data_IF_493755746484
#
_entry.id   IF_493755746484
#
_cell.length_a   1.000
_cell.length_b   1.000
_cell.length_c   1.000
_cell.angle_alpha   90.00
_cell.angle_beta   90.00
_cell.angle_gamma   90.00
#
_symmetry.space_group_name_H-M   'P 1'
#
loop_
_entity.id
_entity.type
_entity.pdbx_description
1 polymer ?
#
# COMPACT_ATOMS: atom_id res chain seq x y z
N UNK A 1 4.91 32.59 -14.52
CA UNK A 1 5.88 32.01 -14.56
C UNK A 1 7.31 32.79 -13.32
N UNK A 2 7.49 33.97 -14.06
CA UNK A 2 8.52 34.24 -12.94
C UNK A 2 7.70 34.85 -11.47
N UNK A 3 6.60 34.82 -11.46
CA UNK A 3 5.51 35.03 -9.77
C UNK A 3 5.57 33.85 -9.12
N UNK A 4 5.33 32.60 -9.82
CA UNK A 4 5.79 31.52 -9.48
C UNK A 4 6.87 31.23 -8.93
N UNK A 5 8.11 31.38 -9.69
CA UNK A 5 9.31 30.97 -9.61
C UNK A 5 9.98 31.87 -8.11
N UNK A 6 9.31 33.19 -7.95
CA UNK A 6 9.62 33.93 -6.72
C UNK A 6 8.86 33.47 -5.53
N UNK A 7 7.69 32.66 -5.11
CA UNK A 7 6.93 32.22 -4.51
C UNK A 7 7.58 30.73 -3.62
N UNK A 8 8.13 30.01 -4.54
CA UNK A 8 8.58 28.35 -4.63
C UNK A 8 10.11 28.83 -3.96
N UNK A 9 11.07 29.57 -4.80
CA UNK A 9 11.98 29.77 -5.01
C UNK A 9 12.64 30.91 -4.10
N UNK A 10 12.24 30.76 -2.80
CA UNK A 10 12.82 31.89 -1.86
C UNK A 10 14.46 32.08 -1.41
N UNK A 11 14.89 30.87 -1.97
CA UNK A 11 16.31 30.84 -1.40
C UNK A 11 17.21 30.66 -2.71
N UNK A 12 18.50 31.22 -3.09
CA UNK A 12 19.29 31.54 -3.96
C UNK A 12 20.16 30.21 -4.22
N UNK A 13 20.23 30.07 -5.53
CA UNK A 13 20.99 28.28 -5.63
C UNK A 13 22.17 27.83 -5.20
N UNK A 14 23.08 29.31 -5.43
CA UNK A 14 24.13 28.75 -4.29
C UNK A 14 23.79 28.12 -2.89
N UNK A 15 23.24 29.02 -2.54
CA UNK A 15 22.98 28.97 -1.36
C UNK A 15 22.44 27.80 -0.66
N UNK A 16 21.28 26.94 -1.39
CA UNK A 16 20.48 25.80 -1.43
C UNK A 16 21.89 24.67 -1.73
N UNK A 17 22.77 25.28 -2.76
CA UNK A 17 24.23 24.30 -2.68
C UNK A 17 24.98 23.93 -1.39
N UNK A 18 25.17 25.08 -0.40
CA UNK A 18 25.94 25.24 0.30
C UNK A 18 25.27 24.43 1.36
N UNK A 19 23.93 24.53 1.73
CA UNK A 19 22.89 23.84 2.64
C UNK A 19 23.00 22.47 2.55
N UNK A 20 23.05 21.97 0.86
CA UNK A 20 22.91 20.40 0.88
C UNK A 20 24.81 19.85 1.02
N UNK A 21 25.44 20.97 0.87
CA UNK A 21 26.95 20.00 1.15
C UNK A 21 26.88 20.16 2.88
N UNK A 22 26.03 20.47 3.25
CA UNK A 22 26.45 20.85 4.80
C UNK A 22 25.75 19.50 5.43
N UNK A 23 24.48 19.47 4.76
CA UNK A 23 24.00 18.09 5.51
C UNK A 23 24.63 16.46 4.86
N UNK A 24 25.06 16.75 3.49
CA UNK A 24 25.14 15.54 3.39
C UNK A 24 26.23 14.61 4.01
N UNK A 25 27.37 15.36 4.68
CA UNK A 25 27.82 14.08 6.12
C UNK A 25 27.21 13.75 7.12
N UNK A 26 25.83 14.20 7.44
CA UNK A 26 24.93 14.25 7.79
C UNK A 26 23.84 13.21 7.31
N UNK A 27 23.57 13.22 6.51
CA UNK A 27 22.85 12.10 5.49
C UNK A 27 23.42 11.14 5.29
N UNK A 28 24.78 11.18 4.63
CA UNK A 28 25.85 10.02 4.85
C UNK A 28 25.96 9.09 5.81
N UNK A 29 26.00 9.74 7.12
CA UNK A 29 26.46 8.91 8.15
C UNK A 29 24.88 8.43 8.87
N UNK A 30 23.68 8.63 8.69
CA UNK A 30 22.83 8.43 9.01
C UNK A 30 22.57 7.21 7.99
N UNK A 31 22.77 6.98 6.32
CA UNK A 31 22.56 5.81 5.80
C UNK A 31 23.41 4.68 6.12
N UNK A 32 25.16 5.17 6.51
CA UNK A 32 25.89 4.26 6.83
C UNK A 32 25.48 3.66 8.05
N UNK A 33 24.97 4.18 9.15
CA UNK A 33 24.00 4.00 10.30
C UNK A 33 23.20 2.38 10.13
N UNK A 34 21.88 3.44 9.30
CA UNK A 34 20.92 2.27 9.36
C UNK A 34 21.32 1.35 8.21
N UNK A 35 22.33 0.76 7.46
CA UNK A 35 23.10 -0.27 6.64
C UNK A 35 23.73 -0.84 7.17
N UNK A 36 24.49 -0.67 8.77
CA UNK A 36 24.76 -1.13 9.72
C UNK A 36 23.95 -1.75 10.70
N UNK A 37 22.86 -0.96 11.25
CA UNK A 37 21.73 -1.65 11.91
C UNK A 37 21.45 -3.03 11.06
N UNK A 38 20.69 -2.74 10.31
CA UNK A 38 20.15 -3.57 9.27
C UNK A 38 21.02 -4.93 9.01
N UNK A 39 22.18 -4.97 8.77
CA UNK A 39 22.80 -5.78 8.72
C UNK A 39 23.01 -6.36 10.28
N UNK A 40 23.57 -6.15 11.34
CA UNK A 40 23.26 -6.89 12.49
C UNK A 40 22.04 -6.67 13.31
N UNK A 41 21.07 -6.42 13.02
CA UNK A 41 19.90 -6.70 13.03
C UNK A 41 19.66 -8.43 12.45
N UNK A 42 20.03 -8.26 11.07
CA UNK A 42 19.49 -9.59 10.31
C UNK A 42 20.48 -11.12 10.78
N UNK A 43 21.65 -10.56 11.10
CA UNK A 43 22.86 -11.37 11.50
C UNK A 43 22.41 -11.98 13.19
N UNK A 44 21.82 -11.21 13.82
CA UNK A 44 20.94 -11.99 15.20
C UNK A 44 19.98 -12.38 14.65
N UNK A 45 18.88 -11.89 14.58
CA UNK A 45 17.69 -12.85 13.75
C UNK A 45 18.26 -14.77 13.54
N UNK A 46 18.99 -14.67 12.39
CA UNK A 46 19.65 -15.63 11.81
C UNK A 46 20.64 -16.33 13.05
N UNK A 47 21.34 -15.86 13.67
CA UNK A 47 21.84 -16.64 14.93
C UNK A 47 21.36 -17.21 15.90
N UNK A 48 19.84 -16.49 16.39
CA UNK A 48 18.83 -17.12 16.81
C UNK A 48 17.69 -17.99 16.18
N UNK A 49 18.03 -18.25 15.39
CA UNK A 49 16.93 -19.07 14.50
C UNK A 49 15.65 -17.85 14.05
N UNK A 50 15.25 -16.97 14.08
CA UNK A 50 13.92 -16.47 14.60
C UNK A 50 13.91 -15.33 12.78
N UNK A 51 12.46 -15.38 12.85
CA UNK A 51 12.08 -14.43 11.95
C UNK A 51 10.63 -13.57 12.10
N UNK A 52 11.06 -12.53 12.19
CA UNK A 52 9.97 -11.30 11.71
C UNK A 52 8.80 -11.45 10.11
N UNK A 53 7.74 -11.05 11.15
CA UNK A 53 6.96 -10.60 9.97
C UNK A 53 7.20 -10.51 7.99
N UNK A 54 7.93 -9.58 8.35
CA UNK A 54 8.52 -8.51 7.15
C UNK A 54 9.82 -9.86 6.58
N UNK A 55 10.58 -10.10 7.42
CA UNK A 55 11.11 -11.45 6.53
C UNK A 55 9.89 -12.39 5.83
N UNK A 56 8.96 -12.54 6.30
CA UNK A 56 8.10 -14.11 5.71
C UNK A 56 8.03 -13.40 4.86
N UNK A 57 7.30 -12.18 4.63
CA UNK A 57 6.75 -11.67 3.47
C UNK A 57 8.13 -11.51 2.21
N UNK A 58 8.89 -10.88 2.61
CA UNK A 58 10.44 -11.15 1.45
C UNK A 58 11.13 -11.93 1.01
N UNK A 59 10.67 -13.40 2.21
CA UNK A 59 11.32 -14.92 1.84
C UNK A 59 10.37 -15.31 1.00
N UNK A 60 9.04 -14.77 1.25
CA UNK A 60 8.18 -15.26 -0.08
C UNK A 60 7.92 -15.05 -1.45
N UNK A 61 8.41 -13.64 -1.24
CA UNK A 61 8.28 -12.70 -2.49
C UNK A 61 10.00 -13.23 -3.02
N UNK A 62 10.86 -13.82 -2.53
CA UNK A 62 12.03 -14.29 -3.04
C UNK A 62 12.01 -15.67 -3.67
N UNK A 63 10.80 -16.30 -3.00
CA UNK A 63 10.50 -17.75 -3.65
C UNK A 63 9.82 -17.47 -5.02
N UNK A 64 8.88 -16.14 -5.34
CA UNK A 64 8.12 -16.17 -6.41
C UNK A 64 8.34 -15.60 -7.30
N UNK A 65 9.21 -14.66 -7.48
CA UNK A 65 9.94 -14.01 -8.09
C UNK A 65 10.95 -14.80 -9.44
N UNK A 66 10.80 -14.63 -10.52
CA UNK A 66 12.19 -15.05 -11.14
C UNK A 66 13.29 -14.35 -11.29
N UNK A 67 14.78 -15.02 -10.86
CA UNK A 67 15.95 -14.47 -10.43
C UNK A 67 15.77 -13.97 -11.70
N UNK A 68 16.58 -12.50 -10.93
CA UNK A 68 17.27 -11.17 -12.75
C UNK A 68 15.91 -10.78 -13.03
N UNK A 69 14.32 -10.39 -12.03
CA UNK A 69 13.62 -9.91 -12.39
C UNK A 69 13.19 -8.90 -11.36
N UNK A 70 13.72 -8.49 -10.56
CA UNK A 70 13.58 -7.92 -9.39
C UNK A 70 13.05 -6.54 -9.55
N UNK A 71 13.24 -5.89 -10.31
CA UNK A 71 12.58 -4.46 -10.92
C UNK A 71 11.70 -4.16 -11.70
N UNK A 72 11.45 -5.68 -12.34
CA UNK A 72 9.84 -5.82 -12.80
C UNK A 72 9.23 -7.10 -12.63
N UNK A 73 8.77 -8.00 -11.54
CA UNK A 73 8.37 -8.89 -10.95
C UNK A 73 7.88 -9.71 -11.75
N UNK A 74 8.43 -11.28 -12.63
CA UNK A 74 7.98 -11.55 -13.26
C UNK A 74 7.77 -13.14 -12.21
N UNK A 75 6.45 -14.28 -12.30
CA UNK A 75 6.10 -15.24 -11.80
C UNK A 75 7.55 -16.73 -12.25
N UNK A 76 8.22 -17.01 -10.92
CA UNK A 76 8.87 -18.23 -11.14
C UNK A 76 8.05 -19.49 -10.99
N UNK A 77 8.80 -20.79 -11.15
CA UNK A 77 8.05 -21.84 -11.67
C UNK A 77 7.33 -22.11 -10.86
N UNK A 78 7.97 -21.92 -9.13
CA UNK A 78 6.91 -22.12 -8.13
C UNK A 78 5.59 -21.21 -8.29
N UNK A 79 5.83 -20.02 -8.49
CA UNK A 79 4.64 -19.38 -8.47
C UNK A 79 3.59 -19.76 -9.61
N UNK A 80 4.14 -20.38 -10.91
CA UNK A 80 3.37 -20.52 -11.41
C UNK A 80 2.62 -22.19 -11.49
N UNK A 81 2.86 -22.91 -10.64
CA UNK A 81 2.81 -23.71 -10.12
C UNK A 81 1.18 -23.48 -8.70
N UNK A 82 1.24 -22.72 -7.85
CA UNK A 82 0.50 -21.55 -7.39
C UNK A 82 -1.00 -21.08 -8.12
N UNK A 83 -0.32 -20.35 -9.52
CA UNK A 83 -1.16 -20.01 -10.17
C UNK A 83 -2.20 -21.47 -10.76
N UNK A 84 -1.90 -22.41 -10.99
CA UNK A 84 -2.36 -23.33 -11.66
C UNK A 84 -3.33 -24.29 -10.31
N UNK A 85 -2.68 -24.26 -9.10
CA UNK A 85 -3.11 -24.78 -7.80
C UNK A 85 -4.53 -24.08 -7.94
N UNK A 86 -4.12 -22.89 -7.34
CA UNK A 86 -5.52 -21.96 -7.12
C UNK A 86 -6.35 -21.30 -7.81
N UNK A 87 -7.66 -21.97 -7.46
CA UNK A 87 -8.93 -21.77 -8.77
C UNK A 87 -9.23 -20.44 -8.40
N UNK A 88 -9.10 -19.74 -7.04
CA UNK A 88 -9.76 -18.38 -6.52
C UNK A 88 -8.68 -17.89 -5.25
N UNK A 89 -8.46 -16.90 -5.83
CA UNK A 89 -7.81 -15.67 -4.81
C UNK A 89 -9.02 -14.68 -4.01
N UNK A 90 -8.93 -14.94 -2.50
CA UNK A 90 -9.77 -13.89 -2.16
C UNK A 90 -8.88 -13.48 -0.64
N UNK A 91 -9.06 -11.69 -0.89
CA UNK A 91 -8.50 -11.25 -0.16
C UNK A 91 -9.25 -10.21 0.60
N UNK A 92 -9.54 -10.65 1.75
CA UNK A 92 -10.27 -9.49 2.90
C UNK A 92 -9.57 -8.16 3.23
N UNK A 93 -9.98 -7.37 3.69
CA UNK A 93 -9.79 -5.56 4.68
C UNK A 93 -8.65 -5.43 3.44
N UNK A 94 -8.79 -5.46 2.61
CA UNK A 94 -7.59 -5.26 1.29
C UNK A 94 -7.18 -3.86 1.04
N UNK A 95 -8.06 -2.97 1.93
CA UNK A 95 -7.32 -1.56 1.97
C UNK A 95 -6.38 -1.16 3.24
N UNK A 96 -5.63 -2.48 4.02
CA UNK A 96 -4.59 -2.55 4.82
C UNK A 96 -3.72 -3.31 3.92
N UNK A 97 -3.48 -3.85 2.78
CA UNK A 97 -2.61 -4.53 1.74
C UNK A 97 -1.29 -3.77 1.68
N UNK A 98 0.07 -4.24 1.76
CA UNK A 98 0.88 -3.64 1.49
C UNK A 98 1.46 -3.79 0.29
N UNK A 99 2.88 -2.89 -0.22
CA UNK A 99 3.21 -3.39 -1.87
C UNK A 99 3.83 -4.50 -2.06
N UNK A 100 4.48 -5.02 -0.49
CA UNK A 100 4.97 -6.55 -0.84
C UNK A 100 4.07 -7.64 -1.38
N UNK A 101 3.20 -7.27 -0.19
CA UNK A 101 1.74 -8.69 0.03
C UNK A 101 1.13 -8.44 -1.65
N UNK A 102 0.62 -7.17 -2.21
CA UNK A 102 0.32 -6.71 -3.73
C UNK A 102 1.34 -7.88 -4.85
N UNK A 103 2.32 -7.84 -4.68
CA UNK A 103 3.27 -8.19 -5.55
C UNK A 103 3.17 -10.20 -5.44
N UNK A 104 3.19 -10.37 -3.90
CA UNK A 104 2.90 -11.43 -3.69
C UNK A 104 1.58 -12.27 -4.47
N UNK A 105 0.19 -11.27 -4.33
CA UNK A 105 -0.58 -11.85 -4.62
C UNK A 105 -0.73 -11.54 -6.56
N UNK A 106 -0.38 -10.95 -6.79
CA UNK A 106 -0.36 -10.59 -8.56
C UNK A 106 1.14 -11.88 -8.60
N UNK A 107 1.82 -11.90 -8.33
CA UNK A 107 2.73 -13.41 -8.76
C UNK A 107 2.22 -14.56 -8.67
N UNK A 108 1.15 -15.02 -7.50
CA UNK A 108 0.48 -16.12 -7.33
C UNK A 108 -0.38 -16.07 -7.89
N UNK A 109 -1.53 -15.20 -8.60
CA UNK A 109 -2.71 -15.08 -9.49
C UNK A 109 -2.70 -15.34 -11.12
N UNK A 110 -3.98 -15.42 -11.57
CA UNK A 110 -4.31 -14.92 -12.56
C UNK A 110 -4.95 -13.80 -12.92
N UNK A 111 -5.42 -13.26 -13.68
CA UNK A 111 -5.86 -12.29 -14.56
C UNK A 111 -7.54 -12.86 -13.71
N UNK A 112 -8.30 -13.70 -13.85
CA UNK A 112 -9.56 -14.07 -13.62
C UNK A 112 -9.51 -14.70 -12.49
N UNK A 113 -8.62 -14.76 -11.36
CA UNK A 113 -9.03 -15.38 -10.12
C UNK A 113 -8.84 -14.47 -8.98
N UNK A 114 -9.13 -13.34 -8.83
CA UNK A 114 -9.08 -12.39 -7.81
C UNK A 114 -9.88 -11.85 -7.25
N UNK A 115 -10.18 -12.13 -6.06
CA UNK A 115 -11.34 -11.41 -5.86
C UNK A 115 -10.75 -10.43 -4.38
N UNK A 116 -11.42 -8.84 -4.71
CA UNK A 116 -11.32 -8.03 -3.44
C UNK A 116 -12.08 -7.88 -2.35
N UNK A 117 -12.09 -7.90 -0.94
CA UNK A 117 -13.06 -7.19 0.08
C UNK A 117 -12.17 -5.68 0.69
N UNK A 118 -13.15 -4.81 0.85
CA UNK A 118 -12.39 -3.62 1.55
C UNK A 118 -13.02 -2.35 1.70
N UNK A 119 -12.77 -1.72 2.46
CA UNK A 119 -13.54 -0.30 2.56
C UNK A 119 -11.96 0.73 3.14
N UNK A 120 -11.85 1.98 1.68
CA UNK A 120 -11.12 2.70 2.28
C UNK A 120 -11.40 3.32 3.71
N UNK A 121 -12.22 3.59 3.60
CA UNK A 121 -12.74 4.55 5.12
C UNK A 121 -12.56 3.42 6.46
N UNK A 122 -11.88 2.61 6.51
CA UNK A 122 -11.40 1.78 7.44
C UNK A 122 -10.13 1.71 7.80
N UNK A 123 -9.08 2.36 6.46
CA UNK A 123 -7.36 2.30 6.15
C UNK A 123 -7.20 2.86 7.44
N UNK A 124 -6.10 2.17 8.70
CA UNK A 124 -5.80 2.73 9.85
C UNK A 124 -4.45 2.29 9.84
N UNK A 125 -4.16 1.42 9.03
CA UNK A 125 -2.79 0.65 9.05
C UNK A 125 -1.40 1.27 7.82
N UNK A 126 -1.90 2.55 7.63
CA UNK A 126 -0.22 3.28 7.24
C UNK A 126 1.02 3.66 7.53
N UNK A 127 0.92 3.19 9.35
CA UNK A 127 2.09 3.48 10.01
C UNK A 127 2.59 2.00 9.83
N UNK A 128 1.83 0.97 9.34
CA UNK A 128 2.21 -0.58 9.24
C UNK A 128 2.58 -0.64 7.79
N UNK A 129 2.82 0.60 7.14
CA UNK A 129 3.45 0.92 5.52
C UNK A 129 2.05 0.02 4.81
N UNK A 130 0.75 -0.23 4.93
CA UNK A 130 -0.15 -0.51 4.46
C UNK A 130 -0.33 0.92 3.08
N UNK A 131 -0.69 0.20 1.97
CA UNK A 131 -0.93 1.34 1.32
C UNK A 131 -2.26 1.74 0.60
N UNK A 132 -3.03 2.28 1.16
CA UNK A 132 -4.97 2.40 0.81
C UNK A 132 -4.99 2.60 -1.02
N UNK A 133 -3.66 3.60 -1.34
CA UNK A 133 -3.85 3.82 -2.84
C UNK A 133 -3.75 2.64 -3.68
N UNK A 134 -3.22 1.48 -3.12
CA UNK A 134 -4.20 -0.17 -4.00
C UNK A 134 -5.16 -0.22 -4.31
N UNK A 135 -5.94 0.08 -3.34
CA UNK A 135 -7.40 -0.13 -3.03
C UNK A 135 -7.93 1.23 -3.90
N UNK A 136 -7.79 2.49 -3.72
CA UNK A 136 -8.15 3.27 -4.36
C UNK A 136 -7.50 3.29 -6.01
N UNK A 137 -6.56 2.56 -6.63
CA UNK A 137 -6.83 2.37 -8.16
C UNK A 137 -7.31 1.60 -8.88
N UNK A 138 -7.85 0.46 -7.54
CA UNK A 138 -8.97 -0.67 -8.38
C UNK A 138 -10.07 -0.33 -8.55
N UNK A 139 -10.38 0.72 -6.76
CA UNK A 139 -11.88 1.52 -6.73
C UNK A 139 -11.84 2.10 -8.31
N UNK A 140 -11.19 3.43 -8.51
CA UNK A 140 -11.05 4.01 -9.42
C UNK A 140 -11.19 3.46 -11.02
N UNK A 141 -10.40 2.27 -11.58
CA UNK A 141 -10.31 1.91 -12.67
C UNK A 141 -11.03 0.57 -12.79
N UNK A 142 -11.55 0.11 -11.98
CA UNK A 142 -12.71 -1.18 -12.40
C UNK A 142 -14.32 -1.04 -12.27
N UNK A 143 -14.63 -1.32 -13.38
CA UNK A 143 -15.69 -1.22 -13.98
C UNK A 143 -17.00 -1.78 -13.74
N UNK A 144 -18.19 -1.52 -14.34
CA UNK A 144 -19.01 -2.02 -14.17
C UNK A 144 -19.61 -3.20 -14.41
N UNK A 145 -20.78 -3.95 -14.39
CA UNK A 145 -21.42 -5.34 -14.58
C UNK A 145 -20.91 -6.07 -15.94
N UNK A 146 -20.25 -4.93 -17.22
CA UNK A 146 -20.19 -5.93 -18.19
C UNK A 146 -18.44 -5.57 -18.49
N UNK A 147 -17.73 -5.19 -17.50
CA UNK A 147 -16.51 -4.73 -17.43
C UNK A 147 -15.79 -6.48 -17.08
N UNK A 148 -14.28 -6.76 -17.23
CA UNK A 148 -13.52 -7.85 -17.31
C UNK A 148 -13.34 -7.65 -16.02
N UNK A 149 -12.71 -6.63 -15.00
CA UNK A 149 -12.73 -6.28 -13.92
C UNK A 149 -13.76 -5.65 -13.43
N UNK A 150 -14.52 -6.23 -12.22
CA UNK A 150 -15.61 -5.33 -12.18
C UNK A 150 -15.74 -4.88 -10.51
N UNK A 151 -16.54 -3.58 -10.00
CA UNK A 151 -16.59 -3.13 -9.02
C UNK A 151 -17.84 -3.48 -8.31
N UNK A 152 -18.04 -3.70 -7.43
CA UNK A 152 -19.16 -4.21 -6.59
C UNK A 152 -19.12 -3.65 -5.45
N UNK A 153 -20.43 -2.68 -5.23
CA UNK A 153 -20.62 -1.67 -4.23
C UNK A 153 -21.58 -1.99 -2.83
N UNK A 154 -21.09 -2.37 -2.12
CA UNK A 154 -21.80 -2.79 -0.82
C UNK A 154 -22.64 -1.70 -0.35
N UNK A 155 -23.76 -0.99 -0.70
CA UNK A 155 -24.40 -0.07 0.05
C UNK A 155 -25.45 -0.29 0.97
N UNK A 156 -25.47 -1.61 1.51
CA UNK A 156 -26.19 -1.67 2.96
C UNK A 156 -25.34 -2.22 4.09
N UNK A 157 -25.27 -1.76 4.90
CA UNK A 157 -24.97 -2.43 6.63
C UNK A 157 -26.59 -3.22 7.24
N UNK A 158 -26.09 -4.62 7.52
CA UNK A 158 -27.38 -5.31 8.01
C UNK A 158 -26.84 -5.64 9.59
N UNK A 159 -25.63 -5.16 10.20
CA UNK A 159 -24.52 -5.53 11.47
C UNK A 159 -25.59 -4.91 12.79
N UNK A 160 -25.60 -3.25 12.12
CA UNK A 160 -25.30 -2.31 13.28
C UNK A 160 -27.44 -1.44 13.34
N UNK A 161 -27.12 -0.51 14.23
CA UNK A 161 -28.93 -0.20 14.63
C UNK A 161 -28.66 0.83 13.52
N UNK A 162 -29.97 1.11 13.10
CA UNK A 162 -29.79 2.17 12.52
C UNK A 162 -29.46 3.65 13.12
N UNK A 163 -29.48 4.22 14.83
CA UNK A 163 -29.12 4.55 15.08
C UNK A 163 -27.86 4.85 15.19
N UNK A 164 -27.07 3.77 15.44
CA UNK A 164 -25.68 4.30 15.75
C UNK A 164 -25.21 4.38 14.18
N UNK A 165 -26.13 4.23 12.88
CA UNK A 165 -24.90 4.24 11.54
C UNK A 165 -25.27 5.57 11.33
N UNK A 166 -26.85 6.40 11.98
CA UNK A 166 -27.08 7.85 11.86
C UNK A 166 -25.79 8.72 12.02
N UNK A 167 -25.22 8.12 13.62
CA UNK A 167 -24.61 8.70 14.48
C UNK A 167 -23.42 9.14 13.98
N UNK A 168 -22.66 7.55 12.94
CA UNK A 168 -21.79 7.37 12.75
C UNK A 168 -21.59 8.43 10.90
N UNK A 169 -22.34 8.38 10.36
CA UNK A 169 -22.58 9.34 9.61
C UNK A 169 -22.69 10.34 9.59
N UNK A 170 -23.31 11.04 10.55
CA UNK A 170 -23.28 12.32 10.88
C UNK A 170 -21.96 13.28 11.46
N UNK A 171 -20.83 11.72 11.82
CA UNK A 171 -19.79 12.30 12.63
C UNK A 171 -19.03 12.75 11.08
N UNK A 172 -18.99 11.49 10.49
CA UNK A 172 -17.97 11.93 9.13
C UNK A 172 -18.36 12.43 7.75
N UNK A 173 -19.34 12.73 7.74
CA UNK A 173 -19.31 14.26 6.97
C UNK A 173 -19.10 15.48 7.68
N UNK A 174 -19.01 15.32 8.65
CA UNK A 174 -18.47 17.08 9.29
C UNK A 174 -16.22 16.57 8.79
N UNK A 175 -16.17 15.73 9.40
CA UNK A 175 -14.77 15.41 9.16
C UNK A 175 -13.77 14.26 8.36
N UNK A 176 -14.17 13.68 7.43
CA UNK A 176 -14.03 12.79 6.55
C UNK A 176 -13.83 14.03 4.69
N UNK A 177 -13.19 14.60 4.33
CA UNK A 177 -13.10 15.35 3.53
C UNK A 177 -11.89 14.60 2.76
N UNK A 178 -11.40 15.11 0.95
CA UNK A 178 -10.35 14.65 0.34
C UNK A 178 -8.94 14.92 1.27
N UNK A 179 -8.94 15.77 1.65
CA UNK A 179 -7.67 16.18 2.20
C UNK A 179 -7.40 15.22 3.88
N UNK A 180 -8.36 15.02 4.50
CA UNK A 180 -8.38 14.20 5.78
C UNK A 180 -8.16 13.13 5.66
N UNK A 181 -9.03 12.35 4.47
CA UNK A 181 -9.09 10.79 4.64
C UNK A 181 -9.19 10.19 3.06
N UNK A 182 -8.47 11.42 2.28
CA UNK A 182 -8.47 10.47 0.95
C UNK A 182 -9.58 10.35 0.06
N UNK A 183 -10.15 10.54 0.59
CA UNK A 183 -11.95 10.32 0.42
C UNK A 183 -12.82 11.63 0.84
N UNK A 184 -13.68 11.81 -0.06
CA UNK A 184 -14.88 12.63 0.37
C UNK A 184 -16.19 11.64 0.63
N UNK A 185 -16.36 12.15 1.95
CA UNK A 185 -18.21 10.85 2.85
C UNK A 185 -19.49 11.67 2.19
N UNK A 186 -19.74 10.97 1.14
CA UNK A 186 -20.86 11.66 0.53
C UNK A 186 -21.96 10.90 1.00
N UNK A 187 -23.46 10.70 0.30
CA UNK A 187 -24.61 9.63 0.56
C UNK A 187 -24.64 8.21 -0.35
N UNK A 188 -22.65 8.31 -1.06
CA UNK A 188 -23.10 6.51 -1.84
C UNK A 188 -21.99 6.21 -0.93
N UNK A 189 -21.11 7.00 -0.61
CA UNK A 189 -19.86 6.34 1.22
C UNK A 189 -21.10 5.95 2.69
N UNK A 190 -21.54 6.66 2.73
CA UNK A 190 -22.78 6.12 3.95
C UNK A 190 -22.82 5.20 3.93
N UNK A 191 -22.97 5.12 5.97
CA UNK A 191 -23.42 3.62 6.13
C UNK A 191 -24.81 3.04 6.05
#
# INVERSE_FOLDING_TARGET
LKAMQAAVFTVPEATLQEQFKAQYPIIEGLVELTIAFHQAYRDMKQEQGIMDFSDLEHLCLALLVEPGTEDDPQPSDVAKELQDTFKEIMVDEYQDTNGVQETIINLISRVDNRFYVGDVKQAIYSFRMADSSLFMEKYNTYGGNDAVERRIDLAKNFRSHENILAATNFLFYQIMTEEAAELNYTEAESL
#
